data_IF_439811256722
#
_entry.id   IF_439811256722
#
_cell.length_a   1.000
_cell.length_b   1.000
_cell.length_c   1.000
_cell.angle_alpha   90.00
_cell.angle_beta   90.00
_cell.angle_gamma   90.00
#
_symmetry.space_group_name_H-M   'P 1'
#
loop_
_entity.id
_entity.type
_entity.pdbx_description
1 polymer ?
#
# COMPACT_ATOMS: atom_id res chain seq x y z
N UNK A 1 40.07 14.57 -43.24
CA UNK A 1 39.82 15.26 -41.41
C UNK A 1 39.18 13.96 -40.78
N UNK A 2 39.96 13.07 -40.07
CA UNK A 2 40.33 12.87 -38.64
C UNK A 2 39.11 12.61 -38.11
N UNK A 3 39.08 11.73 -36.68
CA UNK A 3 40.58 10.77 -36.23
C UNK A 3 39.43 9.31 -35.17
N UNK A 4 40.22 8.75 -35.89
CA UNK A 4 40.85 8.04 -34.36
C UNK A 4 40.43 7.45 -33.13
N UNK A 5 40.16 6.05 -33.06
CA UNK A 5 39.85 5.83 -31.52
C UNK A 5 39.97 4.30 -31.55
N UNK A 6 41.11 3.74 -31.12
CA UNK A 6 41.34 2.27 -31.03
C UNK A 6 40.92 1.93 -29.04
N UNK A 7 40.06 1.21 -28.72
CA UNK A 7 40.63 0.24 -27.55
C UNK A 7 41.80 0.34 -26.75
N UNK A 8 41.70 0.45 -25.44
CA UNK A 8 42.57 -0.04 -24.10
C UNK A 8 42.24 0.82 -22.73
N UNK A 9 42.78 0.38 -21.66
CA UNK A 9 43.19 -1.02 -21.24
C UNK A 9 42.86 -1.41 -19.90
N UNK A 10 42.70 -2.42 -19.72
CA UNK A 10 43.83 -3.89 -18.77
C UNK A 10 44.54 -3.09 -17.76
N UNK A 11 43.81 -3.88 -16.33
CA UNK A 11 44.36 -3.91 -15.55
C UNK A 11 45.84 -4.63 -15.15
N UNK A 12 46.90 -4.03 -14.29
CA UNK A 12 48.05 -4.94 -14.24
C UNK A 12 48.14 -4.88 -12.68
N UNK A 13 48.64 -5.84 -11.87
CA UNK A 13 49.11 -5.76 -10.84
C UNK A 13 50.78 -5.96 -10.92
N UNK A 14 51.50 -5.32 -10.01
CA UNK A 14 52.87 -5.79 -9.18
C UNK A 14 52.93 -6.70 -8.11
N UNK A 15 53.94 -7.43 -7.96
CA UNK A 15 54.55 -8.11 -6.66
C UNK A 15 55.74 -7.55 -6.21
N UNK A 16 55.99 -7.35 -4.98
CA UNK A 16 56.86 -8.66 -4.78
C UNK A 16 58.39 -7.69 -4.56
N UNK A 17 59.48 -7.77 -3.31
CA UNK A 17 60.14 -8.79 -2.82
C UNK A 17 60.63 -8.36 -1.46
N UNK A 18 61.50 -9.18 -0.68
CA UNK A 18 61.92 -9.58 0.65
C UNK A 18 63.26 -9.32 0.93
N UNK A 19 63.62 -9.15 2.28
CA UNK A 19 64.90 -9.57 2.69
C UNK A 19 65.10 -8.92 4.90
N UNK A 20 64.86 -9.78 6.10
CA UNK A 20 65.50 -10.42 6.34
C UNK A 20 67.08 -10.14 7.20
N UNK A 21 67.25 -10.09 8.43
CA UNK A 21 67.66 -11.20 9.19
C UNK A 21 68.42 -10.44 10.45
N UNK A 22 68.05 -11.37 11.68
CA UNK A 22 69.23 -11.44 12.78
C UNK A 22 68.49 -10.97 14.33
N UNK A 23 68.50 -12.61 15.28
CA UNK A 23 67.93 -12.79 16.55
C UNK A 23 68.96 -11.99 17.47
N UNK A 24 68.31 -12.30 18.94
CA UNK A 24 69.02 -12.31 20.53
C UNK A 24 67.82 -12.40 21.53
N UNK A 25 68.40 -12.65 22.55
CA UNK A 25 67.58 -13.77 23.44
C UNK A 25 67.20 -12.81 24.73
N UNK A 26 65.48 -13.59 25.36
CA UNK A 26 65.24 -13.62 26.87
C UNK A 26 65.68 -12.82 28.18
N UNK A 27 64.74 -11.73 28.37
CA UNK A 27 63.89 -11.85 29.64
C UNK A 27 64.81 -11.70 30.66
N UNK A 28 64.39 -11.09 32.36
CA UNK A 28 62.78 -10.28 32.75
C UNK A 28 62.58 -9.47 33.49
N UNK A 29 61.61 -9.12 33.77
CA UNK A 29 61.09 -8.66 34.91
C UNK A 29 60.43 -6.82 34.96
N UNK A 30 59.35 -6.25 35.21
CA UNK A 30 58.78 -6.81 36.37
C UNK A 30 57.12 -5.71 36.02
N UNK A 31 55.99 -6.23 36.06
CA UNK A 31 54.66 -5.53 36.78
C UNK A 31 54.24 -4.53 36.02
N UNK A 32 52.76 -4.40 35.60
CA UNK A 32 51.80 -3.99 35.87
C UNK A 32 50.85 -4.43 35.11
N UNK A 33 49.76 -5.13 35.24
CA UNK A 33 48.16 -5.21 34.45
C UNK A 33 47.70 -3.68 34.14
N UNK A 34 47.00 -3.25 33.30
CA UNK A 34 46.02 -2.48 33.28
C UNK A 34 44.44 -2.78 33.52
N UNK A 35 43.71 -2.56 34.42
CA UNK A 35 42.09 -2.75 35.11
C UNK A 35 41.32 -2.47 33.57
N UNK A 36 40.39 -3.26 32.93
CA UNK A 36 39.47 -3.47 32.46
C UNK A 36 38.74 -1.95 32.65
N UNK A 37 38.98 -0.75 32.29
CA UNK A 37 38.21 0.41 31.99
C UNK A 37 36.94 0.46 32.02
N UNK A 38 35.90 0.03 32.10
CA UNK A 38 34.33 -0.20 32.20
C UNK A 38 34.20 0.21 30.38
N UNK A 39 33.32 -0.91 30.06
CA UNK A 39 32.70 -1.28 29.20
C UNK A 39 31.27 -0.26 29.82
N UNK A 40 31.22 1.38 29.13
CA UNK A 40 30.25 1.51 29.23
C UNK A 40 29.03 1.22 28.28
N UNK A 41 28.19 0.65 28.92
CA UNK A 41 27.03 0.34 28.21
C UNK A 41 26.70 1.91 27.88
N UNK A 42 26.89 2.50 26.79
CA UNK A 42 26.07 2.89 25.59
C UNK A 42 24.79 2.15 25.59
N UNK A 43 23.99 2.47 26.76
CA UNK A 43 22.72 2.52 26.95
C UNK A 43 22.13 3.54 25.56
N UNK A 44 22.45 2.96 24.01
CA UNK A 44 21.42 4.03 22.95
C UNK A 44 19.93 3.73 22.80
N UNK A 45 19.58 4.62 24.01
CA UNK A 45 18.24 4.92 23.79
C UNK A 45 17.88 5.86 22.98
N UNK A 46 18.28 5.50 21.72
CA UNK A 46 17.61 6.39 20.64
C UNK A 46 15.93 6.27 20.65
N UNK A 47 15.37 7.19 20.09
CA UNK A 47 13.75 7.03 20.52
C UNK A 47 13.43 5.78 19.99
N UNK A 48 13.19 4.56 20.54
CA UNK A 48 12.43 3.46 20.54
C UNK A 48 10.82 3.46 19.60
N UNK A 49 11.06 2.78 18.77
CA UNK A 49 9.99 3.30 17.56
C UNK A 49 8.82 2.34 18.06
N UNK A 50 7.92 3.24 19.36
CA UNK A 50 6.82 2.31 19.85
C UNK A 50 5.78 1.97 18.85
N UNK A 51 5.71 2.55 17.53
CA UNK A 51 4.47 2.17 16.94
C UNK A 51 5.18 0.73 16.06
N UNK A 52 6.60 0.49 15.42
CA UNK A 52 7.02 -0.41 14.89
C UNK A 52 7.25 -1.41 15.84
N UNK A 53 6.85 -1.29 17.25
CA UNK A 53 6.69 -2.52 18.46
C UNK A 53 5.44 -3.19 18.72
N UNK A 54 4.41 -2.72 17.74
CA UNK A 54 3.20 -3.09 18.10
C UNK A 54 2.99 -4.50 17.29
N UNK A 55 1.79 -5.02 17.75
CA UNK A 55 2.00 -6.65 17.09
C UNK A 55 1.34 -6.07 14.96
N UNK A 56 2.08 -7.28 14.38
CA UNK A 56 1.29 -7.01 13.24
C UNK A 56 -0.24 -6.83 12.57
N UNK A 57 -1.14 -7.54 13.44
CA UNK A 57 -2.42 -6.91 13.31
C UNK A 57 -2.89 -5.86 13.56
N UNK A 58 -2.04 -5.25 14.24
CA UNK A 58 -2.81 -3.77 14.56
C UNK A 58 -1.64 -3.22 14.12
N UNK A 59 -0.59 -3.04 13.45
CA UNK A 59 -0.13 -2.28 12.29
C UNK A 59 -0.88 -2.42 10.87
N UNK A 60 -1.45 -3.74 10.38
CA UNK A 60 -2.23 -3.84 9.51
C UNK A 60 -3.83 -3.21 9.52
N UNK A 61 -4.06 -3.29 10.92
CA UNK A 61 -5.11 -2.11 11.40
C UNK A 61 -5.09 -0.55 10.50
N UNK A 62 -3.69 -0.01 11.86
CA UNK A 62 -3.55 0.90 11.02
C UNK A 62 -3.24 1.48 9.49
N UNK A 63 -2.33 0.84 9.09
CA UNK A 63 -2.59 0.65 7.26
C UNK A 63 -4.07 1.02 6.17
N UNK A 64 -4.55 -0.08 6.98
CA UNK A 64 -5.85 -0.13 6.45
C UNK A 64 -6.50 1.03 6.49
N UNK A 65 -6.94 1.71 7.80
CA UNK A 65 -7.56 2.95 8.01
C UNK A 65 -6.92 4.21 7.04
N UNK A 66 -6.11 4.25 6.88
CA UNK A 66 -4.92 5.20 6.19
C UNK A 66 -5.53 4.92 4.42
N UNK A 67 -5.67 6.38 3.70
CA UNK A 67 -6.25 6.25 1.99
C UNK A 67 -4.93 5.35 1.91
N UNK A 68 -4.86 4.55 0.59
CA UNK A 68 -4.03 3.78 0.37
C UNK A 68 -2.42 4.22 0.20
N UNK A 69 -2.49 5.80 -0.83
CA UNK A 69 -1.33 6.44 -0.72
C UNK A 69 -0.78 6.65 0.69
N UNK A 70 -1.13 7.02 1.29
CA UNK A 70 -0.34 7.10 2.25
C UNK A 70 0.13 5.74 3.49
N UNK A 71 -1.02 4.67 3.34
CA UNK A 71 -0.97 3.22 3.76
C UNK A 71 0.72 2.90 3.20
N UNK A 72 0.70 3.45 1.55
CA UNK A 72 2.32 3.09 0.68
C UNK A 72 3.43 3.90 1.17
N UNK A 73 3.28 4.89 2.55
CA UNK A 73 4.20 5.71 2.46
C UNK A 73 4.82 5.40 3.81
N UNK A 74 3.77 4.40 4.64
CA UNK A 74 4.29 3.74 5.76
C UNK A 74 5.41 3.24 5.53
N UNK A 75 5.68 2.43 4.27
CA UNK A 75 6.61 1.72 4.10
C UNK A 75 8.07 2.24 4.36
N UNK A 76 8.06 4.07 4.44
CA UNK A 76 9.52 4.14 4.81
C UNK A 76 9.70 4.14 6.47
N UNK A 77 8.83 3.60 7.31
CA UNK A 77 8.89 3.70 8.80
C UNK A 77 9.91 2.89 8.98
N UNK A 78 9.67 1.22 8.55
CA UNK A 78 10.68 -0.20 9.06
C UNK A 78 10.31 -1.23 7.72
N UNK A 79 11.15 -1.84 7.08
CA UNK A 79 11.20 -3.06 6.77
C UNK A 79 9.78 -3.92 7.07
N UNK A 80 9.36 -3.88 8.30
CA UNK A 80 7.46 -4.25 8.73
C UNK A 80 6.57 -3.63 8.67
N UNK A 81 6.31 -2.63 8.14
CA UNK A 81 5.90 -1.67 7.79
C UNK A 81 5.44 -1.77 5.90
N UNK A 82 6.72 -2.06 5.59
CA UNK A 82 6.69 -2.31 3.67
C UNK A 82 6.32 -3.64 3.85
N UNK A 83 6.51 -4.87 4.60
CA UNK A 83 5.89 -6.21 4.37
C UNK A 83 4.91 -6.36 4.52
N UNK A 84 4.49 -5.42 5.09
CA UNK A 84 2.51 -5.56 5.78
C UNK A 84 1.50 -4.81 4.37
N UNK A 85 2.15 -3.24 4.42
CA UNK A 85 1.40 -3.48 3.06
C UNK A 85 1.51 -4.35 1.71
N UNK A 86 2.39 -4.90 1.68
CA UNK A 86 2.26 -5.65 0.39
C UNK A 86 1.97 -6.73 0.82
N UNK A 87 1.71 -7.37 2.03
CA UNK A 87 1.50 -8.68 1.60
C UNK A 87 0.18 -9.04 2.64
N UNK A 88 -0.57 -8.18 3.61
CA UNK A 88 -1.64 -8.35 4.24
C UNK A 88 -2.35 -7.18 4.50
N UNK A 89 -2.08 -5.97 5.08
CA UNK A 89 -2.89 -5.18 5.31
C UNK A 89 -3.99 -4.90 3.99
N UNK A 90 -5.77 -4.68 4.45
CA UNK A 90 -6.34 -4.59 3.42
C UNK A 90 -6.54 -3.03 3.06
N UNK A 91 -6.87 -2.72 1.65
CA UNK A 91 -6.55 -1.46 1.17
C UNK A 91 -7.88 -0.42 1.75
N UNK A 92 -7.59 0.51 1.48
CA UNK A 92 -8.59 1.67 1.81
C UNK A 92 -8.31 2.92 0.32
N UNK A 93 -9.00 2.47 -0.49
CA UNK A 93 -8.64 2.68 -1.89
C UNK A 93 -9.80 4.41 -2.48
N UNK A 94 -9.15 5.57 -2.11
CA UNK A 94 -10.16 6.57 -2.16
C UNK A 94 -9.66 7.24 -3.65
N UNK A 95 -10.41 6.51 -4.93
CA UNK A 95 -10.36 7.05 -6.25
C UNK A 95 -10.26 8.79 -6.20
N UNK A 96 -11.07 9.42 -5.40
CA UNK A 96 -11.08 10.36 -4.93
C UNK A 96 -10.03 11.68 -4.74
N UNK A 97 -9.79 11.28 -3.44
CA UNK A 97 -8.41 11.68 -2.86
C UNK A 97 -7.46 11.54 -3.81
N UNK A 98 -6.74 10.62 -4.57
CA UNK A 98 -6.09 10.46 -5.55
C UNK A 98 -5.80 11.27 -6.80
N UNK A 99 -7.50 11.66 -6.97
CA UNK A 99 -7.86 12.39 -8.43
C UNK A 99 -7.60 14.04 -7.79
N UNK A 100 -8.16 14.29 -6.81
CA UNK A 100 -7.65 15.60 -6.08
C UNK A 100 -6.47 15.94 -5.92
N UNK A 101 -5.66 14.81 -5.53
CA UNK A 101 -4.17 14.93 -5.30
C UNK A 101 -3.12 15.21 -6.20
N UNK A 102 -3.75 14.09 -7.13
CA UNK A 102 -2.39 14.41 -8.57
C UNK A 102 -3.51 14.63 -9.98
N UNK A 103 -4.11 14.30 -9.92
CA UNK A 103 -4.99 14.83 -11.25
C UNK A 103 -5.32 13.79 -11.94
N UNK A 104 -7.00 13.69 -12.81
CA UNK A 104 -7.18 12.89 -13.54
C UNK A 104 -6.57 11.52 -13.99
N UNK A 105 -5.38 11.78 -15.17
CA UNK A 105 -4.77 10.81 -15.69
C UNK A 105 -3.47 10.01 -15.10
N UNK A 106 -2.77 11.21 -14.21
CA UNK A 106 -2.20 10.57 -13.27
C UNK A 106 -2.64 9.82 -12.02
N UNK A 107 -3.86 9.67 -11.76
CA UNK A 107 -4.56 9.25 -10.66
C UNK A 107 -4.82 7.76 -10.97
N UNK A 108 -5.31 7.23 -12.23
CA UNK A 108 -5.85 6.61 -12.90
C UNK A 108 -4.75 5.56 -12.87
N UNK A 109 -3.45 6.13 -13.73
CA UNK A 109 -2.07 5.31 -13.28
C UNK A 109 -1.72 4.71 -11.91
N UNK A 110 -1.60 5.35 -11.46
CA UNK A 110 -1.53 5.03 -9.63
C UNK A 110 -2.39 4.33 -9.17
N UNK A 111 -3.65 4.26 -9.20
CA UNK A 111 -4.96 3.44 -9.23
C UNK A 111 -4.39 1.87 -9.46
N UNK A 112 -4.49 1.92 -11.23
CA UNK A 112 -3.84 0.88 -11.86
C UNK A 112 -2.60 0.19 -11.11
N UNK A 113 -1.97 0.65 -10.46
CA UNK A 113 -0.45 -0.11 -10.05
C UNK A 113 -0.74 -0.26 -9.02
N UNK A 114 -1.61 0.15 -7.81
CA UNK A 114 -1.74 -0.16 -6.62
C UNK A 114 -2.53 -1.34 -7.04
N UNK A 115 -3.68 -1.61 -8.08
CA UNK A 115 -4.11 -2.76 -8.02
C UNK A 115 -4.00 -4.18 -8.23
N UNK A 116 -2.52 -3.70 -8.94
CA UNK A 116 -1.75 -4.71 -9.50
C UNK A 116 -0.68 -5.21 -9.20
N UNK A 117 0.10 -4.07 -7.94
CA UNK A 117 1.20 -4.53 -7.16
C UNK A 117 0.41 -5.09 -5.49
N UNK A 118 -0.39 -4.81 -5.17
CA UNK A 118 -1.21 -5.71 -3.95
C UNK A 118 -2.89 -6.76 -4.05
N UNK A 119 -2.27 -7.82 -3.24
CA UNK A 119 -2.81 -8.74 -3.77
C UNK A 119 -4.05 -8.87 -2.55
N UNK A 120 -4.53 -7.82 -2.10
CA UNK A 120 -5.40 -7.59 -1.73
C UNK A 120 -5.93 -7.97 0.24
N UNK A 121 -6.84 -8.77 0.86
CA UNK A 121 -8.31 -7.93 0.61
C UNK A 121 -8.48 -6.63 0.35
N UNK A 122 -9.52 -5.86 -0.07
CA UNK A 122 -9.93 -4.26 0.03
C UNK A 122 -11.08 -4.07 1.17
N UNK A 123 -10.41 -3.30 2.09
CA UNK A 123 -11.32 -2.91 3.17
C UNK A 123 -12.52 -2.00 2.32
N UNK A 124 -11.84 -0.74 1.58
CA UNK A 124 -12.94 0.55 1.47
C UNK A 124 -12.48 0.63 -0.24
N UNK A 125 -13.76 1.10 -0.89
CA UNK A 125 -13.61 1.78 -2.10
C UNK A 125 -14.47 2.63 -2.29
N UNK A 126 -13.98 4.06 -2.88
CA UNK A 126 -14.38 5.38 -2.71
C UNK A 126 -14.57 5.94 -3.99
N UNK A 127 -15.13 5.68 -5.18
CA UNK A 127 -14.92 6.13 -6.51
C UNK A 127 -16.14 6.86 -7.15
N UNK A 128 -15.94 7.70 -8.19
CA UNK A 128 -16.74 8.32 -8.94
C UNK A 128 -16.55 8.21 -10.34
N UNK A 129 -17.33 8.92 -11.21
CA UNK A 129 -17.05 9.00 -12.91
C UNK A 129 -16.31 9.01 -13.21
N UNK A 130 -15.79 10.18 -12.27
CA UNK A 130 -14.75 11.30 -13.37
C UNK A 130 -13.46 10.41 -13.61
N UNK A 131 -13.60 9.16 -13.28
CA UNK A 131 -11.88 8.62 -13.69
C UNK A 131 -12.50 6.95 -14.31
N UNK A 132 -11.80 7.14 -15.55
CA UNK A 132 -11.76 6.09 -16.54
C UNK A 132 -11.38 4.99 -15.99
N UNK A 133 -11.46 4.63 -14.53
CA UNK A 133 -10.97 3.35 -14.12
C UNK A 133 -11.79 2.21 -13.33
N UNK A 134 -13.05 2.85 -13.19
CA UNK A 134 -14.30 3.12 -12.20
C UNK A 134 -14.35 0.99 -12.82
N UNK A 135 -14.32 0.35 -14.26
CA UNK A 135 -14.85 -0.72 -14.23
C UNK A 135 -13.23 -1.55 -13.74
N UNK A 136 -12.23 -0.85 -14.01
CA UNK A 136 -11.02 -1.78 -13.59
C UNK A 136 -11.07 -1.93 -12.01
N UNK A 137 -11.62 -0.93 -11.40
CA UNK A 137 -12.12 -1.25 -9.91
C UNK A 137 -12.57 -1.96 -9.58
N UNK A 138 -13.82 -1.99 -10.36
CA UNK A 138 -14.91 -3.08 -9.78
C UNK A 138 -14.71 -4.46 -9.60
N UNK A 139 -13.88 -4.83 -10.72
CA UNK A 139 -13.23 -5.82 -11.70
C UNK A 139 -12.06 -6.35 -10.52
N UNK A 140 -11.29 -5.69 -10.10
CA UNK A 140 -10.25 -6.19 -9.44
C UNK A 140 -10.14 -6.99 -8.29
N UNK A 141 -9.27 -7.93 -8.24
CA UNK A 141 -9.32 -9.12 -7.13
C UNK A 141 -8.75 -8.36 -5.46
N UNK A 142 -8.35 -7.67 -5.91
CA UNK A 142 -7.62 -7.10 -4.67
C UNK A 142 -8.72 -6.62 -3.69
N UNK A 143 -9.70 -6.07 -4.27
CA UNK A 143 -11.28 -5.64 -3.43
C UNK A 143 -12.12 -6.67 -3.39
N UNK A 144 -12.00 -8.13 -3.55
CA UNK A 144 -13.07 -8.80 -3.23
C UNK A 144 -13.66 -9.24 -2.30
N UNK A 145 -13.16 -8.44 -0.97
CA UNK A 145 -13.72 -8.55 0.50
C UNK A 145 -14.22 -7.72 0.66
N UNK A 146 -14.33 -6.64 -0.31
CA UNK A 146 -14.92 -5.01 0.00
C UNK A 146 -16.05 -5.02 1.20
N UNK A 147 -15.84 -4.28 2.46
CA UNK A 147 -16.94 -4.19 3.19
C UNK A 147 -17.31 -2.66 3.22
N UNK A 148 -16.49 -1.99 2.42
CA UNK A 148 -17.13 -0.64 2.49
C UNK A 148 -17.37 0.04 1.22
N UNK A 149 -18.35 0.25 0.15
CA UNK A 149 -18.29 0.74 -0.86
C UNK A 149 -19.18 2.52 -1.48
N UNK A 150 -18.42 3.57 -1.07
CA UNK A 150 -18.92 4.44 -2.19
C UNK A 150 -18.80 4.70 -3.18
N UNK A 151 -19.92 4.52 -4.37
CA UNK A 151 -19.61 4.74 -6.05
C UNK A 151 -21.29 6.08 -6.56
N UNK A 152 -20.69 7.28 -6.82
CA UNK A 152 -20.95 8.39 -7.46
C UNK A 152 -21.20 8.36 -8.89
N UNK A 153 -22.21 9.22 -9.16
CA UNK A 153 -22.10 9.85 -10.76
C UNK A 153 -22.91 10.68 -10.96
N UNK A 154 -22.34 11.88 -11.80
CA UNK A 154 -22.76 13.31 -11.59
C UNK A 154 -23.82 13.45 -12.77
N UNK A 155 -23.58 12.49 -13.65
CA UNK A 155 -24.88 12.75 -14.68
C UNK A 155 -25.81 11.46 -14.64
N UNK A 156 -26.86 12.49 -14.41
CA UNK A 156 -28.19 11.93 -14.24
C UNK A 156 -28.23 10.87 -15.51
N UNK A 157 -29.49 9.22 -14.43
CA UNK A 157 -29.77 8.38 -15.81
C UNK A 157 -28.94 7.11 -16.54
N UNK A 158 -27.85 7.40 -15.55
CA UNK A 158 -26.79 5.80 -15.22
C UNK A 158 -27.08 4.78 -14.86
N UNK A 159 -27.42 3.66 -15.50
CA UNK A 159 -27.63 2.38 -14.14
C UNK A 159 -26.22 2.32 -13.57
N UNK A 160 -26.35 1.63 -12.36
CA UNK A 160 -25.41 1.18 -11.45
C UNK A 160 -24.76 -0.05 -12.33
N UNK A 161 -23.14 -0.10 -12.76
CA UNK A 161 -22.54 -0.73 -12.72
C UNK A 161 -23.07 -2.09 -12.20
N UNK A 162 -23.22 -3.77 -13.36
CA UNK A 162 -23.30 -4.83 -12.53
C UNK A 162 -22.34 -5.38 -11.67
N UNK A 163 -20.83 -5.26 -12.26
CA UNK A 163 -19.93 -5.65 -11.26
C UNK A 163 -20.07 -4.97 -9.87
N UNK A 164 -20.76 -4.25 -9.34
CA UNK A 164 -20.96 -3.31 -7.95
C UNK A 164 -21.81 -4.45 -7.28
N UNK A 165 -22.61 -5.56 -7.96
CA UNK A 165 -23.10 -6.21 -6.98
C UNK A 165 -21.86 -7.80 -6.75
N UNK A 166 -20.75 -8.00 -7.15
CA UNK A 166 -20.12 -8.68 -6.92
C UNK A 166 -19.85 -8.28 -5.05
N UNK A 167 -19.80 -7.15 -4.69
CA UNK A 167 -19.16 -6.98 -3.52
C UNK A 167 -20.33 -7.24 -2.49
N UNK A 168 -21.81 -6.98 -2.60
CA UNK A 168 -23.12 -7.55 -1.76
C UNK A 168 -22.78 -8.33 -0.67
N UNK A 169 -22.46 -9.70 -0.97
CA UNK A 169 -21.74 -10.27 0.46
C UNK A 169 -21.24 -10.15 1.62
N UNK A 170 -20.15 -9.06 1.01
CA UNK A 170 -19.32 -8.62 2.02
C UNK A 170 -19.43 -7.00 2.42
N UNK A 171 -20.33 -6.43 2.05
CA UNK A 171 -20.59 -5.24 2.10
C UNK A 171 -21.19 -5.19 3.64
N UNK A 172 -21.14 -4.40 4.61
CA UNK A 172 -21.38 -3.42 5.97
C UNK A 172 -21.53 -2.14 5.39
N UNK A 173 -21.19 -1.00 4.92
CA UNK A 173 -21.73 -0.03 4.40
C UNK A 173 -21.37 -0.02 2.95
N UNK A 174 -22.78 0.52 2.49
CA UNK A 174 -22.94 0.97 1.02
C UNK A 174 -23.17 2.39 1.08
N UNK A 175 -22.83 3.87 -0.27
CA UNK A 175 -23.37 4.86 -0.43
C UNK A 175 -23.08 4.44 -2.27
N UNK A 176 -24.91 4.84 -2.29
CA UNK A 176 -25.05 4.98 -4.06
C UNK A 176 -25.13 6.17 -4.33
N UNK A 177 -24.94 7.25 -5.10
CA UNK A 177 -25.18 8.45 -5.96
C UNK A 177 -24.79 8.92 -6.70
N UNK A 178 -26.22 9.04 -7.27
CA UNK A 178 -26.38 9.47 -8.90
C UNK A 178 -26.87 8.91 -9.35
N UNK A 179 -27.18 7.18 -9.23
CA UNK A 179 -27.20 6.29 -10.04
C UNK A 179 -28.58 6.04 -10.26
N UNK A 180 -29.53 5.14 -10.86
CA UNK A 180 -30.74 4.81 -11.49
C UNK A 180 -30.62 3.02 -10.77
N UNK A 181 -32.08 3.01 -9.81
CA UNK A 181 -31.85 1.65 -9.54
C UNK A 181 -33.36 0.88 -10.22
N UNK A 182 -32.97 0.51 -10.93
CA UNK A 182 -34.18 -0.63 -11.58
C UNK A 182 -34.58 -1.87 -11.02
N UNK A 183 -35.82 -2.29 -10.62
CA UNK A 183 -36.39 -3.27 -9.79
C UNK A 183 -35.22 -5.05 -10.43
N UNK A 184 -35.08 -4.81 -11.67
CA UNK A 184 -33.58 -5.87 -12.13
C UNK A 184 -32.24 -5.86 -10.94
N UNK A 185 -32.08 -4.71 -10.91
CA UNK A 185 -30.88 -4.14 -10.03
C UNK A 185 -31.39 -4.45 -8.90
N UNK A 186 -32.46 -4.37 -7.88
CA UNK A 186 -32.84 -4.85 -6.62
C UNK A 186 -33.04 -5.94 -6.25
N UNK A 187 -33.31 -6.85 -7.66
CA UNK A 187 -33.57 -8.36 -6.86
C UNK A 187 -32.48 -8.59 -6.98
N UNK A 188 -31.14 -8.48 -7.10
CA UNK A 188 -30.25 -9.40 -7.51
C UNK A 188 -29.28 -8.58 -5.90
N UNK A 189 -29.31 -7.52 -5.73
CA UNK A 189 -28.95 -7.14 -4.42
C UNK A 189 -29.33 -7.27 -3.34
N UNK A 190 -28.72 -9.14 -2.46
CA UNK A 190 -28.53 -9.27 -1.53
C UNK A 190 -27.58 -9.01 -0.46
N UNK A 191 -27.94 -8.22 0.46
CA UNK A 191 -26.88 -7.74 1.01
C UNK A 191 -26.93 -8.05 2.83
N UNK A 192 -26.44 -9.53 2.79
CA UNK A 192 -26.38 -10.22 4.32
C UNK A 192 -26.22 -9.20 5.32
N UNK A 193 -24.63 -8.66 5.23
CA UNK A 193 -23.98 -8.07 6.22
C UNK A 193 -23.79 -6.22 6.17
N UNK A 194 -24.83 -6.08 5.57
CA UNK A 194 -24.97 -4.77 5.73
C UNK A 194 -26.00 -4.02 6.57
N UNK A 195 -24.92 -2.77 7.49
CA UNK A 195 -25.64 -2.04 8.69
C UNK A 195 -25.99 -0.52 8.24
N UNK A 196 -25.28 -0.13 7.05
CA UNK A 196 -25.93 1.20 6.69
C UNK A 196 -26.01 1.54 4.90
N UNK A 197 -27.07 2.03 4.52
CA UNK A 197 -27.53 2.14 3.28
C UNK A 197 -27.70 3.32 3.37
N UNK A 198 -27.13 4.26 2.39
CA UNK A 198 -26.54 5.66 1.75
C UNK A 198 -27.50 5.97 0.40
N UNK A 199 -28.06 6.26 -0.03
CA UNK A 199 -29.08 6.69 -1.44
C UNK A 199 -29.03 7.80 -1.66
N UNK A 200 -28.31 8.50 -2.39
CA UNK A 200 -28.53 9.91 -2.66
C UNK A 200 -28.54 10.64 -4.26
N UNK A 201 -29.55 11.43 -4.62
CA UNK A 201 -30.10 11.94 -5.57
C UNK A 201 -30.44 9.77 -6.33
N UNK A 202 -30.67 9.39 -5.79
CA UNK A 202 -30.74 7.96 -6.96
C UNK A 202 -31.97 8.00 -7.17
N UNK A 203 -32.77 7.76 -8.87
CA UNK A 203 -33.96 6.99 -8.92
C UNK A 203 -34.18 6.05 -8.96
N UNK A 204 -35.23 5.64 -8.74
CA UNK A 204 -35.98 4.15 -8.38
C UNK A 204 -37.32 4.15 -9.13
N UNK A 205 -37.21 2.98 -10.13
CA UNK A 205 -38.26 2.96 -11.10
C UNK A 205 -39.77 2.83 -10.10
N UNK A 206 -40.85 3.43 -10.42
CA UNK A 206 -42.18 3.21 -10.03
C UNK A 206 -42.84 2.25 -9.64
N UNK A 207 -42.54 0.98 -9.92
CA UNK A 207 -42.67 -0.41 -9.95
C UNK A 207 -42.54 -1.11 -8.26
N UNK A 208 -41.22 -0.42 -7.92
CA UNK A 208 -41.02 -0.82 -6.38
C UNK A 208 -41.41 -0.40 -5.40
N UNK A 209 -42.54 0.26 -5.52
CA UNK A 209 -43.36 0.73 -3.99
C UNK A 209 -44.50 0.41 -4.01
N UNK A 210 -44.82 -0.81 -5.04
CA UNK A 210 -46.38 -1.22 -4.64
C UNK A 210 -45.93 -3.04 -4.74
N UNK A 211 -44.63 -3.95 -3.91
CA UNK A 211 -45.07 -5.10 -3.84
C UNK A 211 -44.30 -4.86 -2.32
#
# INVERSE_FOLDING_TARGET
MEEGGPSGKKWKPAGVETTDDGDEAALPAETQAPDPAGVGEEDDDGPFDRISSLPDAVLGDIISLLPTDEGARTQILSSKWRHLWLSSAPLNLDCTHLRERYGRERAAGIISRILSSHPGPGRRLRIDDGLATVDACLRSRALDKLEELEIGYYSRGVPLPSQTFRFAPTLRVATIRGYNLHDSTIQGLHFPLLKQLGLHCVSISECSLHS
#
